data_IF_821370939452
#
_entry.id   IF_821370939452
#
_cell.length_a   1.000
_cell.length_b   1.000
_cell.length_c   1.000
_cell.angle_alpha   90.00
_cell.angle_beta   90.00
_cell.angle_gamma   90.00
#
_symmetry.space_group_name_H-M   'P 1'
#
loop_
_entity.id
_entity.type
_entity.pdbx_description
1 polymer ?
#
# COMPACT_ATOMS: atom_id res chain seq x y z
N UNK A 1 3.94 20.61 4.90
CA UNK A 1 3.86 18.92 3.84
C UNK A 1 2.28 19.08 2.94
N UNK A 2 1.35 19.52 3.42
CA UNK A 2 0.06 19.31 2.26
C UNK A 2 0.47 20.25 0.81
N UNK A 3 1.02 21.63 0.94
CA UNK A 3 1.12 22.27 0.04
C UNK A 3 2.27 21.78 -1.07
N UNK A 4 3.18 20.74 -0.43
CA UNK A 4 4.35 20.45 -1.23
C UNK A 4 3.94 19.38 -2.03
N UNK A 5 3.17 18.24 -1.47
CA UNK A 5 2.55 17.05 -2.00
C UNK A 5 1.69 17.32 -3.18
N UNK A 6 0.89 18.48 -2.70
CA UNK A 6 0.20 18.88 -3.63
C UNK A 6 0.40 19.33 -4.83
N UNK A 7 1.49 20.24 -4.63
CA UNK A 7 2.50 20.75 -5.87
C UNK A 7 3.15 19.74 -6.95
N UNK A 8 3.49 18.15 -6.33
CA UNK A 8 4.33 17.44 -6.47
C UNK A 8 3.26 16.55 -7.59
N UNK A 9 2.13 16.37 -6.81
CA UNK A 9 0.77 15.73 -7.46
C UNK A 9 0.05 16.13 -8.71
N UNK A 10 0.49 17.87 -8.50
CA UNK A 10 -0.16 18.74 -9.54
C UNK A 10 0.96 18.35 -11.02
N UNK A 11 2.05 18.39 -10.77
CA UNK A 11 3.15 18.86 -11.74
C UNK A 11 3.55 16.84 -12.22
N UNK A 12 3.13 16.22 -12.17
CA UNK A 12 3.09 14.45 -12.47
C UNK A 12 1.56 14.82 -13.26
N UNK A 13 0.58 15.36 -12.86
CA UNK A 13 -0.40 14.79 -14.06
C UNK A 13 -0.27 16.45 -14.77
N UNK A 14 0.49 17.31 -14.94
CA UNK A 14 0.41 18.07 -15.87
C UNK A 14 0.40 17.56 -17.34
N UNK A 15 -0.07 18.18 -18.19
CA UNK A 15 0.00 17.35 -19.83
C UNK A 15 1.39 17.85 -20.18
N UNK A 16 2.62 18.61 -19.76
CA UNK A 16 3.29 18.68 -20.28
C UNK A 16 4.42 18.08 -18.95
N UNK A 17 3.73 17.14 -17.63
CA UNK A 17 4.56 16.88 -16.74
C UNK A 17 5.69 15.59 -17.77
N UNK A 18 6.54 15.00 -16.74
CA UNK A 18 7.32 13.96 -16.58
C UNK A 18 6.65 12.62 -16.90
N UNK A 19 6.67 12.11 -18.05
CA UNK A 19 6.13 10.60 -18.41
C UNK A 19 6.91 9.44 -17.74
N UNK A 20 7.65 9.70 -16.54
CA UNK A 20 8.05 8.83 -15.62
C UNK A 20 8.65 9.47 -14.53
N UNK A 21 8.33 8.72 -13.51
CA UNK A 21 8.85 9.00 -11.69
C UNK A 21 9.21 8.01 -11.08
N UNK A 22 10.23 8.01 -10.33
CA UNK A 22 10.69 7.21 -9.39
C UNK A 22 9.45 6.53 -8.83
N UNK A 23 9.52 5.49 -8.62
CA UNK A 23 8.69 4.48 -7.17
C UNK A 23 9.57 3.37 -7.09
N UNK A 24 9.89 3.55 -6.12
CA UNK A 24 10.59 2.51 -4.94
C UNK A 24 12.03 2.12 -5.63
N UNK A 25 12.45 3.29 -6.01
CA UNK A 25 13.84 2.96 -6.70
C UNK A 25 13.98 2.58 -7.77
N UNK A 26 12.75 2.37 -8.54
CA UNK A 26 12.56 2.77 -10.35
C UNK A 26 11.72 3.38 -10.62
N UNK A 27 12.45 3.71 -12.09
CA UNK A 27 11.74 4.91 -12.93
C UNK A 27 10.42 3.81 -13.71
N UNK A 28 9.32 4.46 -12.97
CA UNK A 28 7.83 3.97 -13.30
C UNK A 28 6.98 5.11 -13.96
N UNK A 29 6.17 4.73 -15.59
CA UNK A 29 4.91 5.41 -15.77
C UNK A 29 4.16 6.27 -14.73
N UNK A 30 4.20 7.71 -15.05
CA UNK A 30 3.26 8.47 -13.71
C UNK A 30 2.10 7.58 -13.52
N UNK A 31 1.22 7.16 -14.34
CA UNK A 31 -0.11 6.03 -14.22
C UNK A 31 0.11 4.98 -12.71
N UNK A 32 1.01 4.67 -13.45
CA UNK A 32 1.75 3.29 -12.45
C UNK A 32 2.26 3.82 -10.81
N UNK A 33 2.68 5.15 -10.84
CA UNK A 33 3.32 5.95 -9.08
C UNK A 33 1.64 6.23 -8.54
N UNK A 34 0.52 6.57 -9.27
CA UNK A 34 -0.33 6.87 -8.60
C UNK A 34 -0.96 5.44 -8.13
N UNK A 35 -0.68 4.47 -9.10
CA UNK A 35 -1.52 2.98 -8.06
C UNK A 35 -0.56 2.70 -7.01
N UNK A 36 0.97 2.66 -7.39
CA UNK A 36 1.49 2.98 -5.82
C UNK A 36 1.13 3.71 -4.60
N UNK A 37 1.01 4.79 -4.97
CA UNK A 37 0.96 5.58 -3.82
C UNK A 37 -0.54 5.62 -2.98
N UNK A 38 -1.76 5.38 -3.88
CA UNK A 38 -2.42 4.55 -3.50
C UNK A 38 -2.46 3.16 -2.87
N UNK A 39 -1.66 2.51 -3.00
CA UNK A 39 -1.46 1.25 -2.31
C UNK A 39 -0.85 1.17 -1.01
N UNK A 40 -0.07 2.05 -1.28
CA UNK A 40 0.64 2.80 -0.14
C UNK A 40 -0.01 3.60 1.23
N UNK A 41 -0.40 4.49 0.57
CA UNK A 41 -1.49 5.31 1.06
C UNK A 41 -2.27 4.11 2.04
N UNK A 42 -3.03 3.29 1.13
CA UNK A 42 -3.93 2.35 2.42
C UNK A 42 -2.85 1.50 3.44
N UNK A 43 -2.11 1.33 3.02
CA UNK A 43 -0.68 0.63 3.64
C UNK A 43 -0.57 1.27 5.15
N UNK A 44 -0.28 2.67 4.97
CA UNK A 44 -0.20 3.53 6.01
C UNK A 44 -1.80 3.24 7.07
N UNK A 45 -2.87 3.29 5.90
CA UNK A 45 -4.08 3.50 7.06
C UNK A 45 -3.80 2.19 7.92
N UNK A 46 -3.48 1.13 7.21
CA UNK A 46 -4.03 -0.35 7.64
C UNK A 46 -2.86 -0.97 8.38
N UNK A 47 -1.59 -0.15 8.87
CA UNK A 47 -0.79 -0.66 9.44
C UNK A 47 -0.34 0.68 10.88
N UNK A 48 -2.18 1.15 10.79
CA UNK A 48 -2.02 2.17 12.40
C UNK A 48 -2.55 0.78 13.35
N UNK A 49 -1.39 1.41 14.80
CA UNK A 49 -0.87 2.27 15.09
C UNK A 49 0.89 2.10 14.93
N UNK A 50 1.17 1.30 13.86
CA UNK A 50 2.48 1.22 13.84
C UNK A 50 3.31 2.28 12.97
N UNK A 51 2.29 2.70 11.82
CA UNK A 51 2.86 3.79 11.18
C UNK A 51 3.01 5.06 11.47
N UNK A 52 2.21 5.46 12.92
CA UNK A 52 2.38 6.50 13.34
C UNK A 52 3.51 7.38 13.02
N UNK A 53 5.00 6.85 13.74
CA UNK A 53 6.47 7.11 13.69
C UNK A 53 6.39 7.73 12.41
N UNK A 54 5.66 7.86 11.28
CA UNK A 54 5.82 8.27 10.06
C UNK A 54 5.10 9.78 10.00
N UNK A 55 4.15 10.08 10.88
CA UNK A 55 3.52 11.21 10.76
C UNK A 55 4.23 12.63 11.19
N UNK A 56 4.06 13.53 10.57
CA UNK A 56 5.39 14.69 10.98
C UNK A 56 4.86 15.49 12.18
N UNK A 57 3.56 15.24 12.55
CA UNK A 57 3.48 15.57 13.64
C UNK A 57 2.38 14.98 14.87
N UNK A 58 2.46 15.07 16.81
CA UNK A 58 1.55 14.03 17.05
C UNK A 58 -0.12 14.31 16.61
N UNK A 59 -0.03 15.45 16.43
CA UNK A 59 -1.25 16.16 15.93
C UNK A 59 -2.09 15.30 14.60
N UNK A 60 -1.18 15.07 14.14
CA UNK A 60 -1.60 15.03 12.45
C UNK A 60 -1.98 13.08 12.77
N UNK A 61 -0.61 12.05 13.61
CA UNK A 61 -0.59 11.29 13.98
C UNK A 61 -1.95 10.72 14.50
N UNK A 62 -2.60 11.56 15.50
CA UNK A 62 -3.92 11.21 16.11
C UNK A 62 -5.03 11.31 14.85
N UNK A 63 -5.38 12.44 14.08
CA UNK A 63 -6.21 12.48 12.78
C UNK A 63 -6.04 11.52 12.38
N UNK A 64 -4.78 10.87 11.79
CA UNK A 64 -4.80 9.41 11.19
C UNK A 64 -5.25 8.62 11.36
N UNK A 65 -4.99 8.10 12.95
CA UNK A 65 -5.65 6.85 13.72
C UNK A 65 -7.02 7.06 13.43
N UNK A 66 -7.53 8.32 13.84
CA UNK A 66 -9.29 8.56 13.92
C UNK A 66 -10.03 8.26 12.67
N UNK A 67 -9.22 8.22 11.61
CA UNK A 67 -9.34 8.18 10.34
C UNK A 67 -9.44 6.30 9.71
N UNK A 68 -8.46 5.83 10.67
CA UNK A 68 -7.69 4.63 10.23
C UNK A 68 -8.87 3.80 11.40
N UNK A 69 -9.53 3.66 12.28
CA UNK A 69 -10.03 3.43 13.03
C UNK A 69 -11.57 3.43 12.60
N UNK A 70 -12.01 4.71 12.02
CA UNK A 70 -13.41 4.95 10.93
C UNK A 70 -13.48 3.77 9.52
N UNK A 71 -12.38 3.90 9.31
CA UNK A 71 -12.35 2.96 7.86
C UNK A 71 -12.46 1.53 8.52
N UNK A 72 -12.02 1.10 9.38
CA UNK A 72 -11.92 -0.60 9.84
C UNK A 72 -13.11 -0.46 10.46
N UNK A 73 -14.22 0.10 11.71
CA UNK A 73 -15.21 0.21 11.37
C UNK A 73 -16.04 -0.29 10.56
N UNK A 74 -15.82 0.44 9.39
CA UNK A 74 -16.80 0.62 8.39
C UNK A 74 -16.39 -0.82 7.41
N UNK A 75 -15.71 -1.05 6.95
CA UNK A 75 -14.83 -2.18 6.40
C UNK A 75 -15.63 -3.69 7.60
N UNK A 76 -15.55 -3.61 8.61
CA UNK A 76 -16.09 -4.61 9.51
C UNK A 76 -17.97 -4.55 9.70
N UNK A 77 -18.54 -3.64 9.29
CA UNK A 77 -19.73 -3.53 9.09
C UNK A 77 -20.21 -3.86 8.11
N UNK A 78 -19.54 -3.67 6.93
CA UNK A 78 -20.08 -4.27 5.45
C UNK A 78 -19.44 -5.62 5.42
N UNK A 79 -18.49 -6.01 5.90
CA UNK A 79 -18.63 -7.87 5.79
C UNK A 79 -19.56 -8.23 6.69
N UNK A 80 -20.19 -8.24 7.79
CA UNK A 80 -21.03 -8.79 8.67
C UNK A 80 -22.19 -8.28 7.77
N UNK A 81 -22.54 -7.75 6.75
CA UNK A 81 -24.08 -7.88 6.38
C UNK A 81 -24.21 -8.75 5.53
N UNK A 82 -25.13 -8.88 5.19
CA UNK A 82 -25.93 -10.18 3.79
C UNK A 82 -25.04 -10.42 2.87
N UNK A 83 -24.60 -9.04 2.47
CA UNK A 83 -23.85 -8.59 1.31
C UNK A 83 -21.89 -8.85 1.45
N UNK A 84 -21.90 -10.43 1.26
CA UNK A 84 -20.23 -10.16 1.45
C UNK A 84 -19.16 -9.63 0.53
N UNK A 85 -19.62 -7.97 0.17
CA UNK A 85 -18.54 -8.08 -1.08
C UNK A 85 -17.04 -7.04 -0.33
N UNK A 86 -16.36 -7.89 -0.35
CA UNK A 86 -14.71 -7.54 0.48
C UNK A 86 -14.54 -6.19 -0.09
N UNK A 87 -14.08 -5.29 1.45
CA UNK A 87 -13.73 -4.26 1.48
C UNK A 87 -12.44 -3.91 0.55
N UNK A 88 -12.83 -2.98 -0.57
CA UNK A 88 -11.66 -3.36 -1.75
C UNK A 88 -10.82 -2.14 -1.29
N UNK A 89 -9.94 -2.16 -1.72
CA UNK A 89 -8.81 -1.12 -2.02
C UNK A 89 -9.76 0.87 -2.34
N UNK A 90 -10.56 0.52 -3.17
CA UNK A 90 -11.04 1.83 -3.82
C UNK A 90 -11.82 2.49 -2.24
N UNK A 91 -12.47 1.33 -1.09
CA UNK A 91 -12.90 1.72 0.08
C UNK A 91 -12.08 2.56 1.18
N UNK A 92 -10.58 2.29 0.69
CA UNK A 92 -9.61 2.70 1.57
C UNK A 92 -8.71 4.10 1.88
N UNK A 93 -9.15 3.93 -0.10
CA UNK A 93 -8.76 5.45 -0.66
C UNK A 93 -10.11 6.29 -0.64
N UNK A 94 -11.34 6.00 -0.30
CA UNK A 94 -12.51 7.06 -0.49
C UNK A 94 -12.40 8.39 0.04
N UNK A 95 -12.29 9.45 -0.55
CA UNK A 95 -12.03 10.80 -0.19
C UNK A 95 -12.39 10.81 1.44
N UNK A 96 -11.40 11.17 1.84
CA UNK A 96 -11.32 11.38 3.62
C UNK A 96 -12.13 12.82 3.67
N UNK A 97 -12.91 13.24 5.00
CA UNK A 97 -13.54 14.10 5.16
C UNK A 97 -13.03 15.42 5.25
N UNK A 98 -11.46 15.19 6.29
CA UNK A 98 -10.03 16.16 6.33
C UNK A 98 -9.52 16.42 5.13
N UNK A 99 -8.84 17.35 4.56
CA UNK A 99 -7.80 17.39 3.68
C UNK A 99 -6.60 17.17 4.08
N UNK A 100 -6.27 17.45 5.33
CA UNK A 100 -5.23 17.85 5.84
C UNK A 100 -5.03 16.08 6.47
N UNK A 101 -5.59 15.78 6.62
CA UNK A 101 -5.76 14.34 6.88
C UNK A 101 -5.34 13.10 5.74
N UNK A 102 -6.09 13.78 4.82
CA UNK A 102 -5.93 12.90 3.31
C UNK A 102 -3.96 13.19 2.84
N UNK A 103 -3.76 14.91 3.05
CA UNK A 103 -2.71 15.53 2.63
C UNK A 103 -1.55 14.58 3.80
N UNK A 104 -1.78 14.50 4.41
CA UNK A 104 -0.77 13.78 5.97
C UNK A 104 -0.99 12.28 5.38
N UNK A 105 -1.51 11.89 5.11
CA UNK A 105 -1.16 10.03 4.49
C UNK A 105 -0.79 9.67 3.41
N UNK A 106 -1.33 10.80 2.30
CA UNK A 106 -0.79 11.51 0.84
C UNK A 106 0.60 11.48 1.08
N UNK A 107 1.37 12.24 1.77
CA UNK A 107 2.56 12.95 2.22
C UNK A 107 3.94 11.87 2.79
N UNK A 108 3.08 10.65 4.20
CA UNK A 108 3.78 9.95 4.11
C UNK A 108 4.25 8.93 2.99
N UNK A 109 2.88 8.44 2.75
CA UNK A 109 2.84 7.58 1.16
C UNK A 109 4.44 8.09 0.24
N UNK A 110 4.01 9.23 -0.40
CA UNK A 110 5.17 10.14 -1.29
C UNK A 110 6.08 9.88 -0.82
N UNK A 111 6.38 9.56 0.12
CA UNK A 111 8.22 10.17 1.08
C UNK A 111 8.56 8.36 0.58
N UNK A 112 7.83 7.83 1.69
CA UNK A 112 8.27 5.92 1.32
C UNK A 112 8.59 5.59 -0.29
N UNK A 113 7.86 5.93 -1.61
CA UNK A 113 7.68 5.91 -2.75
C UNK A 113 9.41 6.51 -3.24
N UNK A 114 9.21 7.92 -3.43
CA UNK A 114 10.45 9.14 -2.94
C UNK A 114 11.66 8.10 -2.60
N UNK A 115 11.77 7.37 -1.79
CA UNK A 115 12.81 6.78 -1.23
C UNK A 115 13.78 6.15 -2.38
N UNK A 116 14.90 6.97 -2.87
CA UNK A 116 16.07 6.89 -3.60
C UNK A 116 16.88 5.69 -3.17
N UNK A 117 16.66 5.39 -2.49
CA UNK A 117 17.12 3.75 -2.08
C UNK A 117 16.42 2.58 -1.63
N UNK A 118 16.26 1.91 -2.65
CA UNK A 118 15.32 0.36 -2.77
C UNK A 118 15.38 0.06 -0.76
N UNK A 119 16.89 -0.29 -0.51
CA UNK A 119 16.97 -0.55 1.02
C UNK A 119 16.34 0.34 1.86
N UNK A 120 15.63 1.25 1.96
CA UNK A 120 15.13 1.99 2.72
C UNK A 120 13.42 2.12 2.89
N UNK A 121 13.21 1.77 1.44
CA UNK A 121 11.68 1.44 1.30
C UNK A 121 10.97 -0.18 1.86
N UNK A 122 11.99 -0.87 1.77
CA UNK A 122 12.01 -2.17 1.80
C UNK A 122 12.07 -2.40 3.22
N UNK A 123 12.84 -1.53 4.33
CA UNK A 123 12.98 -1.49 5.63
C UNK A 123 11.74 -0.52 6.52
N UNK A 124 11.10 0.22 5.45
CA UNK A 124 10.11 0.99 6.20
C UNK A 124 8.78 0.60 6.08
N UNK A 125 8.27 -0.57 4.86
CA UNK A 125 7.40 -0.60 4.57
C UNK A 125 7.58 -2.10 4.98
N UNK A 126 7.77 -2.68 4.85
CA UNK A 126 8.20 -4.20 5.55
C UNK A 126 7.82 -4.35 7.03
N UNK A 127 7.52 -3.88 8.02
CA UNK A 127 7.09 -3.50 9.49
C UNK A 127 5.82 -3.26 8.90
N UNK A 128 5.13 -2.07 7.96
CA UNK A 128 3.62 -1.87 7.82
C UNK A 128 2.80 -3.05 7.08
N UNK A 129 3.32 -3.34 5.86
CA UNK A 129 2.68 -4.88 5.31
C UNK A 129 2.69 -5.79 6.40
N UNK A 130 3.59 -6.43 7.06
CA UNK A 130 3.42 -7.35 8.30
C UNK A 130 2.11 -6.92 9.47
N UNK A 131 2.06 -5.76 10.12
CA UNK A 131 1.34 -4.91 10.71
C UNK A 131 -0.29 -5.35 10.04
N UNK A 132 -0.26 -4.58 8.57
CA UNK A 132 -1.46 -4.94 8.04
C UNK A 132 -1.89 -6.28 7.89
N UNK A 133 -1.04 -7.45 7.65
CA UNK A 133 -1.38 -8.85 7.33
C UNK A 133 -1.56 -9.06 8.78
N UNK A 134 -1.25 -8.67 9.40
CA UNK A 134 -2.04 -9.19 11.37
C UNK A 134 -3.13 -8.52 12.01
N UNK A 135 -3.71 -7.14 10.82
CA UNK A 135 -4.74 -7.06 11.50
C UNK A 135 -5.79 -7.51 10.07
N UNK A 136 -5.29 -7.29 9.18
CA UNK A 136 -6.39 -7.42 7.66
C UNK A 136 -6.04 -8.65 7.18
N UNK A 137 -5.73 -9.42 7.43
CA UNK A 137 -5.12 -10.92 6.34
C UNK A 137 -6.20 -10.79 4.94
N UNK A 138 -7.40 -11.13 5.37
CA UNK A 138 -8.24 -11.20 3.80
C UNK A 138 -8.62 -10.19 2.70
N UNK A 139 -8.14 -8.98 3.46
CA UNK A 139 -7.72 -8.04 2.76
C UNK A 139 -6.98 -7.33 2.03
N UNK A 140 -5.63 -7.47 2.68
CA UNK A 140 -4.33 -7.28 2.53
C UNK A 140 -3.22 -8.25 1.42
N UNK A 141 -4.07 -9.64 1.65
CA UNK A 141 -3.37 -10.86 0.81
C UNK A 141 -4.02 -10.51 -0.39
N UNK A 142 -5.25 -9.55 -1.00
CA UNK A 142 -5.20 -9.37 -1.91
C UNK A 142 -4.41 -8.09 -2.77
N UNK A 143 -4.07 -7.36 -1.93
CA UNK A 143 -3.66 -6.13 -2.18
C UNK A 143 -2.29 -6.02 -2.72
N UNK A 144 -0.98 -7.12 -1.93
CA UNK A 144 -0.03 -7.28 -2.83
C UNK A 144 -0.34 -8.09 -4.15
N UNK A 145 -1.48 -8.69 -4.50
CA UNK A 145 -1.79 -9.38 -5.52
C UNK A 145 -2.86 -8.42 -6.68
N UNK A 146 -3.00 -7.04 -6.41
CA UNK A 146 -3.31 -5.55 -7.10
C UNK A 146 -2.81 -5.87 -8.79
N UNK A 147 -3.52 -6.45 -9.75
CA UNK A 147 -2.74 -6.32 -10.96
C UNK A 147 -2.62 -4.41 -11.27
N UNK A 148 -0.92 -4.29 -11.91
CA UNK A 148 -0.86 -2.96 -12.35
C UNK A 148 -0.01 -2.46 -11.03
N UNK A 149 0.54 -3.15 -10.04
CA UNK A 149 1.22 -2.35 -9.13
C UNK A 149 2.78 -2.81 -9.74
N UNK A 150 3.94 -1.61 -9.51
CA UNK A 150 4.98 -1.98 -9.56
C UNK A 150 5.97 -3.07 -9.50
N UNK A 151 6.94 -3.62 -10.26
CA UNK A 151 7.46 -4.76 -9.59
C UNK A 151 8.80 -4.09 -8.59
N UNK A 152 8.97 -3.11 -8.29
CA UNK A 152 9.52 -2.71 -7.21
C UNK A 152 8.82 -2.49 -5.79
N UNK A 153 7.19 -1.99 -6.10
CA UNK A 153 6.52 -2.41 -4.99
C UNK A 153 6.32 -3.82 -4.23
N UNK A 154 5.93 -4.76 -5.69
CA UNK A 154 5.69 -6.30 -5.08
C UNK A 154 6.64 -7.01 -4.65
N UNK A 155 7.99 -6.75 -5.00
CA UNK A 155 8.91 -6.83 -4.13
C UNK A 155 9.04 -6.42 -2.75
N UNK A 156 8.53 -5.42 -2.73
CA UNK A 156 9.01 -4.56 -1.21
C UNK A 156 7.82 -5.13 -0.36
N UNK A 157 6.72 -5.73 -0.84
CA UNK A 157 5.20 -6.44 -0.50
C UNK A 157 5.50 -7.64 0.07
N UNK A 158 6.60 -8.38 -0.52
CA UNK A 158 7.06 -9.90 -0.87
C UNK A 158 6.16 -10.84 -1.79
N UNK A 159 6.01 -10.41 -2.52
CA UNK A 159 4.68 -11.03 -2.97
C UNK A 159 5.60 -11.85 -4.39
N UNK A 160 7.19 -11.63 -4.87
CA UNK A 160 7.61 -11.90 -5.90
C UNK A 160 7.85 -13.22 -5.53
N UNK A 161 8.36 -13.18 -3.64
CA UNK A 161 9.01 -14.82 -3.44
C UNK A 161 7.93 -15.90 -3.66
N UNK A 162 6.38 -15.40 -3.44
CA UNK A 162 5.65 -16.35 -3.07
C UNK A 162 5.15 -17.38 -4.46
N UNK A 163 5.17 -16.27 -5.36
CA UNK A 163 4.98 -17.05 -6.27
C UNK A 163 6.10 -17.73 -7.37
N UNK A 164 7.37 -18.12 -6.42
CA UNK A 164 8.37 -19.12 -6.90
C UNK A 164 8.53 -20.18 -5.94
N UNK A 165 8.09 -20.21 -4.65
CA UNK A 165 7.74 -21.04 -3.99
C UNK A 165 7.01 -21.89 -4.22
N UNK A 166 5.86 -21.51 -4.90
CA UNK A 166 4.30 -22.40 -5.32
C UNK A 166 4.66 -22.66 -6.56
N UNK A 167 5.53 -22.44 -7.48
CA UNK A 167 6.10 -23.47 -8.38
C UNK A 167 6.77 -24.25 -7.99
N UNK A 168 7.81 -24.53 -6.83
CA UNK A 168 8.68 -25.05 -6.85
C UNK A 168 7.48 -26.61 -6.13
N UNK A 169 6.94 -26.42 -5.04
CA UNK A 169 6.20 -27.24 -4.40
C UNK A 169 5.74 -28.34 -5.62
N UNK A 170 5.41 -28.47 -6.82
CA UNK A 170 4.58 -29.48 -7.97
C UNK A 170 5.73 -29.47 -8.66
N UNK A 171 6.93 -30.34 -8.14
CA UNK A 171 7.75 -31.69 -8.85
C UNK A 171 8.33 -32.54 -7.84
N UNK A 172 7.50 -33.74 -7.18
CA UNK A 172 7.38 -34.54 -6.62
C UNK A 172 6.61 -36.08 -7.32
N UNK A 173 7.74 -36.35 -8.45
CA UNK A 173 7.28 -37.09 -9.28
C UNK A 173 7.59 -38.14 -8.37
N UNK A 174 6.42 -39.19 -8.16
CA UNK A 174 6.28 -40.71 -7.84
C UNK A 174 7.18 -41.32 -8.08
N UNK A 175 8.03 -41.96 -7.35
CA UNK A 175 8.71 -42.97 -8.21
C UNK A 175 7.68 -44.48 -8.00
N UNK A 176 8.72 -45.42 -9.18
CA UNK A 176 7.95 -46.29 -9.78
C UNK A 176 7.56 -47.19 -8.34
N UNK A 177 7.01 -47.80 -8.01
CA UNK A 177 6.31 -49.05 -7.13
C UNK A 177 6.85 -50.53 -8.08
N UNK A 178 8.12 -50.88 -7.78
CA UNK A 178 7.82 -52.42 -8.23
C UNK A 178 7.25 -53.14 -8.00
N UNK A 179 6.34 -54.23 -8.43
CA UNK A 179 5.79 -55.43 -8.09
C UNK A 179 6.05 -56.45 -9.12
#
# INVERSE_FOLDING_TARGET
MLLAVQQRLDALLSADGPQKVNSCGQLVPVAQYFIDLRVVATLVLASWPEASGFAATPTLAQAIGREADQRLRDSRRRTSGASKRPYGINSLLAPMESPLTMGAVLGIAERMLDGREKQWTLRALGPLYGGALTLHRDTFQELARLPGTSSGLQEVLGVAEEATDSSNAEIHIRGPRNG
#
